data_IF_753877783823
#
_entry.id   IF_753877783823
#
_cell.length_a   1.000
_cell.length_b   1.000
_cell.length_c   1.000
_cell.angle_alpha   90.00
_cell.angle_beta   90.00
_cell.angle_gamma   90.00
#
_symmetry.space_group_name_H-M   'P 1'
#
loop_
_entity.id
_entity.type
_entity.pdbx_description
1 polymer ?
#
# COMPACT_ATOMS: atom_id res chain seq x y z
N UNK A 1 31.42 -42.83 5.88
CA UNK A 1 30.55 -44.04 6.42
C UNK A 1 29.11 -43.32 6.34
N UNK A 2 28.37 -43.61 5.34
CA UNK A 2 26.52 -42.80 5.22
C UNK A 2 26.38 -42.92 6.45
N UNK A 3 25.60 -41.53 6.73
CA UNK A 3 24.45 -41.89 8.39
C UNK A 3 22.93 -42.18 6.83
N UNK A 4 22.17 -42.24 7.84
CA UNK A 4 20.72 -43.10 7.22
C UNK A 4 19.54 -41.69 6.73
N UNK A 5 19.11 -41.82 5.47
CA UNK A 5 18.16 -40.87 5.18
C UNK A 5 16.71 -41.62 6.08
N UNK A 6 15.92 -40.61 6.59
CA UNK A 6 14.68 -41.15 7.65
C UNK A 6 13.93 -41.96 6.40
N UNK A 7 13.31 -42.68 7.06
CA UNK A 7 12.19 -44.20 5.87
C UNK A 7 11.19 -42.93 6.18
N UNK A 8 10.55 -42.77 4.54
CA UNK A 8 9.12 -42.30 5.16
C UNK A 8 8.02 -43.58 5.88
N UNK A 9 7.63 -43.54 6.41
CA UNK A 9 5.92 -43.56 6.82
C UNK A 9 4.59 -43.93 6.17
N UNK A 10 4.35 -44.95 5.09
CA UNK A 10 3.41 -45.09 4.38
C UNK A 10 2.05 -45.02 5.25
N UNK A 11 1.46 -44.10 4.12
CA UNK A 11 0.51 -42.98 4.42
C UNK A 11 -1.11 -43.88 5.27
N UNK A 12 -1.07 -45.38 4.92
CA UNK A 12 -1.97 -46.26 5.90
C UNK A 12 -1.69 -46.58 7.24
N UNK A 13 -0.95 -46.29 7.75
CA UNK A 13 -0.38 -46.30 9.25
C UNK A 13 -0.69 -45.08 10.53
N UNK A 14 -1.24 -44.10 9.12
CA UNK A 14 -1.84 -42.63 9.83
C UNK A 14 -3.05 -43.17 10.65
N UNK A 15 -3.50 -43.16 12.17
CA UNK A 15 -4.19 -43.07 13.00
C UNK A 15 -5.20 -41.81 13.02
N UNK A 16 -5.99 -41.65 12.35
CA UNK A 16 -6.83 -40.71 12.31
C UNK A 16 -7.79 -40.29 13.89
N UNK A 17 -7.89 -41.06 15.05
CA UNK A 17 -8.64 -40.77 15.99
C UNK A 17 -8.22 -39.80 16.99
N UNK A 18 -9.04 -38.85 17.60
CA UNK A 18 -8.61 -37.57 18.05
C UNK A 18 -7.48 -37.36 19.07
N UNK A 19 -6.77 -36.17 18.46
CA UNK A 19 -5.53 -36.10 19.68
C UNK A 19 -5.90 -36.21 21.35
N UNK A 20 -5.05 -37.06 22.22
CA UNK A 20 -5.49 -36.82 23.55
C UNK A 20 -5.09 -35.59 24.20
N UNK A 21 -6.42 -34.62 24.82
CA UNK A 21 -5.67 -33.24 25.09
C UNK A 21 -5.51 -33.49 26.74
N UNK A 22 -3.75 -33.78 26.79
CA UNK A 22 -3.23 -33.61 28.45
C UNK A 22 -3.78 -33.14 29.20
N UNK A 23 -3.93 -33.75 30.07
CA UNK A 23 -4.64 -33.30 31.75
C UNK A 23 -4.13 -32.06 32.46
N UNK A 24 -5.28 -31.49 32.83
CA UNK A 24 -5.10 -30.42 33.77
C UNK A 24 -3.99 -29.92 35.10
N UNK A 25 -3.43 -29.18 34.59
CA UNK A 25 -2.62 -28.61 35.88
C UNK A 25 -3.15 -27.12 36.26
N UNK A 26 -3.70 -27.66 37.33
CA UNK A 26 -4.29 -26.42 38.63
C UNK A 26 -3.12 -25.95 38.64
N UNK A 27 -2.66 -24.39 38.53
CA UNK A 27 -1.52 -23.84 39.10
C UNK A 27 -1.70 -22.13 38.76
N UNK A 28 -2.23 -21.84 40.03
CA UNK A 28 -2.54 -20.27 40.15
C UNK A 28 -1.55 -19.31 38.94
N UNK A 29 -2.73 -18.34 38.60
CA UNK A 29 -1.94 -17.85 37.24
C UNK A 29 -1.79 -16.28 37.91
N UNK A 30 -0.77 -16.28 38.68
CA UNK A 30 -0.09 -14.84 39.35
C UNK A 30 0.14 -13.71 37.83
N UNK A 31 -0.44 -13.32 38.16
CA UNK A 31 -0.16 -11.98 36.53
C UNK A 31 1.03 -11.01 36.98
N UNK A 32 1.83 -11.92 35.81
CA UNK A 32 3.33 -11.30 35.87
C UNK A 32 2.87 -10.61 34.52
N UNK A 33 2.82 -9.08 34.72
CA UNK A 33 2.34 -8.07 33.37
C UNK A 33 3.75 -8.41 32.76
N UNK A 34 3.35 -9.01 31.80
CA UNK A 34 4.55 -9.07 30.53
C UNK A 34 4.89 -7.74 29.55
N UNK A 35 5.43 -6.76 30.09
CA UNK A 35 6.22 -5.61 29.21
C UNK A 35 6.24 -6.02 27.66
N UNK A 36 4.92 -5.36 26.77
CA UNK A 36 5.26 -5.50 25.71
C UNK A 36 6.50 -4.92 25.18
N UNK A 37 7.18 -5.89 24.64
CA UNK A 37 8.67 -5.54 24.30
C UNK A 37 8.32 -4.89 22.83
N UNK A 38 8.77 -3.38 23.11
CA UNK A 38 9.05 -2.73 22.00
C UNK A 38 9.89 -2.93 21.32
N UNK A 39 9.26 -2.65 19.53
CA UNK A 39 10.19 -2.86 18.50
C UNK A 39 12.05 -2.97 18.62
N UNK A 40 12.45 -4.19 18.50
CA UNK A 40 14.00 -4.05 18.36
C UNK A 40 14.10 -3.71 16.70
N UNK A 41 14.72 -2.30 16.73
CA UNK A 41 15.78 -2.41 15.29
C UNK A 41 16.21 -3.54 14.64
N UNK A 42 15.83 -4.09 13.79
CA UNK A 42 17.13 -4.82 12.97
C UNK A 42 18.41 -4.57 13.08
N UNK A 43 19.56 -5.52 12.93
CA UNK A 43 20.55 -4.73 13.09
C UNK A 43 21.06 -3.82 12.11
N UNK A 44 21.89 -2.55 12.40
CA UNK A 44 22.24 -1.65 12.14
C UNK A 44 23.31 -1.92 11.02
N UNK A 45 22.40 -1.82 9.69
CA UNK A 45 23.24 -1.83 8.31
C UNK A 45 24.06 -0.23 8.59
N UNK A 46 25.30 -0.50 8.29
CA UNK A 46 26.25 1.03 8.85
C UNK A 46 25.39 2.07 7.72
N UNK A 47 24.89 3.36 7.88
CA UNK A 47 24.84 3.90 7.80
C UNK A 47 25.81 4.89 6.58
N UNK A 48 26.06 5.09 5.53
CA UNK A 48 26.91 5.42 4.82
C UNK A 48 27.59 7.35 5.27
N UNK A 49 28.54 7.61 5.80
CA UNK A 49 29.19 8.57 6.79
C UNK A 49 28.80 9.74 6.52
N UNK A 50 28.24 9.56 4.84
CA UNK A 50 28.11 10.75 4.74
C UNK A 50 26.61 11.76 4.59
N UNK A 51 26.04 10.30 4.78
CA UNK A 51 24.01 10.73 4.76
C UNK A 51 24.21 11.13 6.24
N UNK A 52 24.93 11.05 7.68
CA UNK A 52 25.09 10.95 8.76
C UNK A 52 25.36 12.81 8.94
N UNK A 53 26.66 12.86 8.73
CA UNK A 53 27.42 14.05 8.34
C UNK A 53 26.03 15.18 8.28
N UNK A 54 25.50 15.05 6.87
CA UNK A 54 24.48 15.75 5.89
C UNK A 54 23.55 16.32 7.10
N UNK A 55 23.12 14.87 7.47
CA UNK A 55 21.63 15.02 8.29
C UNK A 55 22.46 15.36 9.87
N UNK A 56 22.95 15.06 10.49
CA UNK A 56 23.80 16.57 11.30
C UNK A 56 23.87 17.97 11.54
N UNK A 57 24.47 18.28 10.05
CA UNK A 57 24.14 20.00 9.48
C UNK A 57 22.83 20.10 8.98
N UNK A 58 21.89 19.36 8.99
CA UNK A 58 20.81 19.80 8.64
C UNK A 58 19.94 19.81 9.90
N UNK A 59 20.12 19.05 10.54
CA UNK A 59 19.50 19.04 12.04
C UNK A 59 19.42 20.59 12.63
N UNK A 60 20.99 20.72 12.29
CA UNK A 60 21.62 22.16 13.50
C UNK A 60 20.82 23.67 12.11
N UNK A 61 21.32 23.39 11.19
CA UNK A 61 20.71 24.55 10.53
C UNK A 61 19.00 25.00 9.88
N UNK A 62 18.38 23.86 9.87
CA UNK A 62 16.85 23.67 9.41
C UNK A 62 16.32 22.74 10.53
N UNK A 63 15.80 22.96 11.68
CA UNK A 63 15.48 21.76 12.24
C UNK A 63 13.96 21.62 12.32
N UNK A 64 13.46 22.09 11.02
CA UNK A 64 11.78 21.74 10.32
C UNK A 64 11.99 21.16 9.42
N UNK A 65 13.34 21.19 8.47
CA UNK A 65 12.68 20.73 7.53
C UNK A 65 12.81 18.78 7.25
N UNK A 66 12.14 19.17 5.87
CA UNK A 66 11.66 17.49 5.83
C UNK A 66 12.48 16.89 4.77
N UNK A 67 12.42 15.83 3.95
CA UNK A 67 13.58 15.35 3.26
C UNK A 67 12.30 15.24 1.97
N UNK A 68 13.04 15.93 0.57
CA UNK A 68 12.42 15.21 -0.14
C UNK A 68 12.97 14.64 -1.29
N UNK A 69 12.76 13.24 -1.28
CA UNK A 69 13.30 12.06 -2.51
C UNK A 69 12.67 12.15 -4.07
N UNK A 70 13.46 13.71 -5.12
CA UNK A 70 13.20 13.32 -6.17
C UNK A 70 13.96 12.74 -7.03
N UNK A 71 13.08 12.16 -7.56
CA UNK A 71 13.11 11.30 -8.69
C UNK A 71 13.23 12.19 -9.89
N UNK A 72 14.37 11.95 -11.18
CA UNK A 72 14.03 12.66 -12.16
C UNK A 72 13.02 12.12 -12.90
N UNK A 73 12.38 13.05 -13.63
CA UNK A 73 11.14 13.01 -14.64
C UNK A 73 11.49 12.32 -15.97
N UNK A 74 10.84 11.41 -16.35
CA UNK A 74 10.41 11.41 -17.78
C UNK A 74 9.93 12.00 -18.19
N UNK A 75 10.29 13.26 -19.33
CA UNK A 75 9.51 14.37 -20.55
C UNK A 75 8.97 13.37 -21.43
N UNK A 76 7.50 13.27 -21.37
CA UNK A 76 6.97 12.94 -22.74
C UNK A 76 6.31 13.96 -22.84
N UNK A 77 5.96 14.69 -23.57
CA UNK A 77 5.23 15.69 -24.89
C UNK A 77 3.72 15.37 -25.33
N UNK A 78 3.00 16.12 -24.84
CA UNK A 78 1.35 16.20 -24.98
C UNK A 78 1.26 17.00 -26.45
N UNK A 79 0.75 16.02 -27.22
CA UNK A 79 0.01 16.16 -28.52
C UNK A 79 -1.67 17.23 -28.41
N UNK A 80 -1.87 17.99 -29.18
CA UNK A 80 -3.00 18.92 -29.48
C UNK A 80 -3.25 18.34 -30.52
N UNK A 81 -4.83 17.61 -30.02
CA UNK A 81 -5.80 18.80 -31.06
C UNK A 81 -6.92 18.24 -31.02
N UNK A 82 -8.25 19.42 -31.40
CA UNK A 82 -9.32 19.50 -31.75
C UNK A 82 -10.11 18.59 -32.47
N UNK A 83 -11.25 18.97 -32.74
CA UNK A 83 -12.95 18.74 -31.92
C UNK A 83 -13.78 18.15 -32.45
N UNK A 84 -14.96 17.99 -31.43
CA UNK A 84 -16.32 17.46 -31.67
C UNK A 84 -17.26 16.50 -32.56
N UNK A 85 -17.14 15.42 -31.42
CA UNK A 85 -18.74 14.45 -31.81
C UNK A 85 -18.95 13.60 -30.76
N UNK A 86 -20.40 13.90 -30.86
CA UNK A 86 -21.35 13.15 -29.98
C UNK A 86 -21.15 12.81 -28.71
N UNK A 87 -22.61 12.75 -27.58
CA UNK A 87 -22.55 12.80 -25.98
C UNK A 87 -22.23 11.34 -25.74
N UNK A 88 -21.11 10.95 -25.89
CA UNK A 88 -20.48 9.31 -25.59
C UNK A 88 -21.28 8.79 -24.14
N UNK A 89 -22.11 7.52 -24.62
CA UNK A 89 -22.66 6.92 -23.61
C UNK A 89 -21.47 6.99 -22.75
N UNK A 90 -22.04 6.98 -21.13
CA UNK A 90 -20.58 7.27 -20.23
C UNK A 90 -19.62 5.91 -20.29
N UNK A 91 -18.64 5.77 -20.41
CA UNK A 91 -17.69 4.75 -21.08
C UNK A 91 -17.89 3.81 -19.35
N UNK A 92 -18.24 2.77 -20.01
CA UNK A 92 -18.06 1.69 -18.25
C UNK A 92 -16.90 1.80 -18.29
N UNK A 93 -16.64 1.15 -16.81
CA UNK A 93 -15.61 0.84 -15.75
C UNK A 93 -14.60 -0.26 -16.69
N UNK A 94 -13.27 -0.87 -16.87
CA UNK A 94 -12.93 -1.94 -17.62
C UNK A 94 -13.31 -2.56 -16.36
N UNK A 95 -13.03 -4.39 -16.47
CA UNK A 95 -13.61 -5.59 -15.83
C UNK A 95 -12.52 -5.52 -14.77
N UNK A 96 -12.57 -5.13 -13.64
CA UNK A 96 -11.78 -6.17 -12.48
C UNK A 96 -10.90 -7.14 -13.16
N UNK A 97 -9.66 -7.27 -12.17
CA UNK A 97 -8.53 -7.94 -12.52
C UNK A 97 -9.80 -9.85 -12.02
N UNK A 98 -10.52 -9.48 -11.06
CA UNK A 98 -11.11 -10.20 -10.30
C UNK A 98 -12.04 -11.16 -11.67
N UNK A 99 -12.99 -9.97 -11.97
CA UNK A 99 -14.11 -10.26 -12.69
C UNK A 99 -13.16 -11.22 -14.44
N UNK A 100 -12.26 -10.89 -15.23
CA UNK A 100 -11.08 -11.66 -15.46
C UNK A 100 -10.92 -12.65 -15.60
N UNK A 101 -10.16 -12.84 -14.63
CA UNK A 101 -10.11 -14.34 -13.88
C UNK A 101 -10.73 -15.29 -13.50
N UNK A 102 -12.24 -14.62 -12.75
CA UNK A 102 -13.69 -15.69 -12.67
C UNK A 102 -13.95 -16.32 -14.37
N UNK A 103 -12.91 -15.77 -15.34
CA UNK A 103 -13.91 -16.14 -16.40
C UNK A 103 -12.92 -16.87 -17.62
N UNK A 104 -11.84 -17.11 -16.57
CA UNK A 104 -11.02 -17.76 -17.25
C UNK A 104 -10.54 -19.62 -16.58
N UNK A 105 -9.72 -19.90 -17.19
CA UNK A 105 -9.59 -21.38 -16.94
C UNK A 105 -7.94 -21.71 -16.40
N UNK A 106 -7.38 -20.63 -16.69
CA UNK A 106 -6.04 -20.56 -16.85
C UNK A 106 -5.21 -19.18 -16.22
N UNK A 107 -3.73 -19.32 -15.86
CA UNK A 107 -2.95 -18.07 -16.04
C UNK A 107 -2.78 -17.60 -17.08
N UNK A 108 -2.06 -18.54 -18.64
CA UNK A 108 -1.93 -17.71 -19.58
C UNK A 108 -3.16 -17.24 -20.05
N UNK A 109 -4.16 -17.98 -20.23
CA UNK A 109 -5.76 -17.13 -20.75
C UNK A 109 -6.14 -15.65 -20.04
N UNK A 110 -5.79 -15.82 -18.55
CA UNK A 110 -6.18 -14.38 -17.85
C UNK A 110 -5.16 -12.78 -18.24
N UNK A 111 -3.89 -13.89 -18.68
CA UNK A 111 -2.49 -12.66 -18.91
C UNK A 111 -3.09 -12.39 -20.10
N UNK A 112 -3.63 -13.21 -21.51
CA UNK A 112 -3.96 -12.75 -22.73
C UNK A 112 -5.19 -12.12 -22.75
N UNK A 113 -6.38 -12.33 -21.66
CA UNK A 113 -7.53 -11.22 -21.20
C UNK A 113 -7.32 -10.03 -20.57
N UNK A 114 -6.08 -10.23 -20.14
CA UNK A 114 -5.72 -8.90 -19.37
C UNK A 114 -5.64 -7.20 -20.66
N UNK A 115 -6.12 -6.48 -20.35
CA UNK A 115 -6.07 -5.30 -21.36
C UNK A 115 -4.87 -4.70 -21.33
N UNK A 116 -3.87 -4.28 -22.39
CA UNK A 116 -2.91 -3.62 -22.39
C UNK A 116 -3.77 -2.00 -22.05
N UNK A 117 -3.38 -2.00 -20.84
CA UNK A 117 -3.98 -0.57 -20.32
C UNK A 117 -3.54 0.52 -20.79
N UNK A 118 -4.13 1.29 -21.41
CA UNK A 118 -3.68 2.57 -22.25
C UNK A 118 -3.78 3.76 -21.75
N UNK A 119 -2.98 4.89 -21.47
CA UNK A 119 -3.41 5.76 -20.56
C UNK A 119 -4.37 7.00 -20.56
N UNK A 120 -5.52 6.55 -21.63
CA UNK A 120 -6.74 7.20 -21.33
C UNK A 120 -7.78 6.07 -20.35
N UNK A 121 -7.75 4.46 -20.36
CA UNK A 121 -8.39 4.25 -19.80
C UNK A 121 -7.81 4.06 -18.20
N UNK A 122 -6.87 3.81 -18.52
CA UNK A 122 -5.61 4.46 -16.90
C UNK A 122 -6.28 5.47 -15.93
N UNK A 123 -6.46 6.34 -17.03
CA UNK A 123 -6.96 8.12 -16.50
C UNK A 123 -8.23 8.35 -16.44
N UNK A 124 -9.09 7.10 -17.07
CA UNK A 124 -10.30 7.00 -16.75
C UNK A 124 -10.64 5.90 -15.17
N UNK A 125 -9.99 5.25 -15.53
CA UNK A 125 -10.65 4.13 -14.25
C UNK A 125 -9.79 5.21 -12.50
N UNK A 126 -8.86 5.57 -12.82
CA UNK A 126 -8.13 7.12 -11.74
C UNK A 126 -9.63 7.75 -11.66
N UNK A 127 -9.74 8.71 -12.36
CA UNK A 127 -11.66 9.41 -12.50
C UNK A 127 -12.59 9.09 -11.29
N UNK A 128 -12.81 7.85 -12.25
CA UNK A 128 -14.21 7.06 -11.41
C UNK A 128 -13.72 6.42 -9.90
N UNK A 129 -12.46 6.53 -9.83
CA UNK A 129 -12.25 5.68 -8.27
C UNK A 129 -11.54 6.83 -7.51
N UNK A 130 -11.43 8.28 -7.42
CA UNK A 130 -10.77 8.95 -7.05
C UNK A 130 -11.57 9.11 -5.67
N UNK A 131 -12.48 8.60 -5.51
CA UNK A 131 -12.85 8.40 -3.49
C UNK A 131 -12.38 7.54 -2.89
N UNK A 132 -10.93 6.50 -3.63
CA UNK A 132 -10.79 5.60 -2.74
C UNK A 132 -11.56 4.46 -2.14
N UNK A 133 -11.26 4.65 -0.80
CA UNK A 133 -11.89 3.54 -0.03
C UNK A 133 -13.74 3.80 0.26
N UNK A 134 -13.60 5.00 -0.17
CA UNK A 134 -15.22 5.49 -0.18
C UNK A 134 -16.34 4.84 -1.22
N UNK A 135 -15.31 4.49 -2.23
CA UNK A 135 -16.26 3.99 -3.58
C UNK A 135 -16.29 2.26 -3.53
N UNK A 136 -16.85 1.57 -4.47
CA UNK A 136 -17.40 0.49 -4.93
C UNK A 136 -16.13 0.52 -5.81
N UNK A 137 -16.24 0.92 -6.83
CA UNK A 137 -15.51 1.08 -8.29
C UNK A 137 -13.80 1.02 -7.52
N UNK A 138 -13.85 1.48 -6.82
CA UNK A 138 -11.95 1.81 -6.51
C UNK A 138 -11.68 0.03 -5.70
N UNK A 139 -12.53 -0.11 -4.66
CA UNK A 139 -12.67 -1.37 -4.15
C UNK A 139 -12.67 -2.51 -5.07
N UNK A 140 -13.27 -2.93 -6.24
CA UNK A 140 -13.32 -3.96 -7.47
C UNK A 140 -12.65 -3.64 -7.90
N UNK A 141 -11.84 -2.52 -8.86
CA UNK A 141 -10.84 -2.01 -9.18
C UNK A 141 -8.94 -2.76 -8.72
N UNK A 142 -9.18 -2.21 -7.09
CA UNK A 142 -8.22 -2.60 -6.61
C UNK A 142 -8.03 -4.10 -6.02
N UNK A 143 -9.09 -5.01 -5.93
CA UNK A 143 -9.57 -6.37 -5.92
C UNK A 143 -8.44 -7.55 -6.87
N UNK A 144 -7.47 -8.38 -6.13
CA UNK A 144 -6.75 -9.28 -7.28
C UNK A 144 -5.12 -8.78 -7.66
N UNK A 145 -5.27 -6.92 -7.30
CA UNK A 145 -3.89 -6.15 -7.69
C UNK A 145 -3.05 -6.03 -6.17
N UNK A 146 -1.64 -6.51 -6.80
CA UNK A 146 -0.91 -6.01 -5.95
C UNK A 146 -0.41 -4.45 -6.22
N UNK A 147 -0.89 -3.79 -5.16
CA UNK A 147 -1.00 -2.87 -4.99
C UNK A 147 0.37 -2.35 -3.70
N UNK A 148 0.12 -0.70 -3.99
CA UNK A 148 1.92 -0.26 -3.24
C UNK A 148 1.88 -0.88 -1.72
N UNK A 149 0.58 -0.86 -0.71
CA UNK A 149 0.85 -1.39 0.42
C UNK A 149 1.05 -2.59 0.64
N UNK A 150 0.51 -3.28 -0.61
CA UNK A 150 0.89 -4.68 -0.52
C UNK A 150 2.05 -5.30 -1.26
N UNK A 151 2.70 -4.71 -1.95
CA UNK A 151 4.28 -4.48 -2.81
C UNK A 151 5.39 -5.40 -2.00
N UNK A 152 5.43 -4.53 -0.89
CA UNK A 152 6.80 -5.15 -0.23
C UNK A 152 6.22 -6.22 0.67
N UNK A 153 5.28 -6.95 1.18
CA UNK A 153 5.01 -7.94 1.68
C UNK A 153 5.51 -9.38 0.37
N UNK A 154 4.63 -8.78 -0.48
CA UNK A 154 4.39 -9.64 -1.84
C UNK A 154 5.96 -10.01 -2.59
N UNK A 155 6.86 -9.47 -2.63
CA UNK A 155 8.31 -8.94 -3.18
C UNK A 155 9.05 -9.78 -1.67
N UNK A 156 9.13 -9.65 -0.86
CA UNK A 156 9.47 -9.93 0.48
C UNK A 156 9.62 -11.61 0.84
N UNK A 157 8.24 -11.90 0.46
CA UNK A 157 7.60 -13.03 0.71
C UNK A 157 8.19 -14.24 -0.17
N UNK A 158 8.00 -13.57 -1.61
CA UNK A 158 8.56 -14.33 -3.05
C UNK A 158 9.86 -14.66 -2.91
N UNK A 159 10.86 -13.30 -2.35
CA UNK A 159 12.22 -13.79 -1.90
C UNK A 159 12.72 -14.29 -1.00
N UNK A 160 12.00 -15.26 0.14
CA UNK A 160 12.40 -15.13 1.14
C UNK A 160 12.13 -17.07 1.06
N UNK A 161 10.50 -17.25 0.04
CA UNK A 161 10.09 -18.19 -0.32
C UNK A 161 9.25 -18.63 -0.90
N UNK A 162 9.52 -18.81 -2.44
CA UNK A 162 8.37 -18.71 -3.16
C UNK A 162 7.88 -19.75 -3.66
N UNK A 163 8.03 -21.28 -2.80
CA UNK A 163 7.29 -22.09 -2.96
C UNK A 163 6.52 -22.42 -1.88
N UNK A 164 6.63 -21.84 -0.52
CA UNK A 164 5.60 -21.97 1.01
C UNK A 164 4.41 -21.36 0.37
N UNK A 165 3.69 -21.43 1.26
CA UNK A 165 2.37 -21.56 1.05
C UNK A 165 2.06 -19.74 1.94
N UNK A 166 1.47 -18.94 0.86
CA UNK A 166 1.06 -17.59 0.72
C UNK A 166 -0.86 -17.19 1.25
N UNK A 167 -1.35 -18.38 1.43
CA UNK A 167 -2.71 -17.84 1.50
C UNK A 167 -3.19 -16.70 2.24
N UNK A 168 -2.63 -16.19 3.45
CA UNK A 168 -2.70 -15.30 4.13
C UNK A 168 -2.52 -13.86 3.28
N UNK A 169 -1.45 -13.99 2.82
CA UNK A 169 -1.28 -12.78 2.09
C UNK A 169 -2.12 -13.10 0.31
N UNK A 170 -2.65 -13.98 -0.10
CA UNK A 170 -3.24 -14.12 -1.27
C UNK A 170 -4.74 -13.36 -0.54
N UNK A 171 -5.44 -13.62 0.28
CA UNK A 171 -6.21 -13.82 1.22
C UNK A 171 -6.06 -12.12 1.22
N UNK A 172 -5.54 -11.23 1.41
CA UNK A 172 -5.67 -9.80 1.66
C UNK A 172 -5.04 -9.23 0.27
N UNK A 173 -4.71 -9.76 -0.66
CA UNK A 173 -4.88 -9.31 -2.27
C UNK A 173 -6.10 -9.42 -3.23
N UNK A 174 -6.61 -10.45 -2.56
CA UNK A 174 -7.82 -10.52 -3.02
C UNK A 174 -9.13 -9.98 -2.52
N UNK A 175 -8.82 -9.32 -0.98
CA UNK A 175 -9.80 -8.33 -0.53
C UNK A 175 -11.02 -9.23 0.38
N UNK A 176 -10.55 -10.45 0.68
CA UNK A 176 -10.98 -11.58 1.79
C UNK A 176 -10.84 -11.06 3.15
N UNK A 177 -9.81 -10.27 3.36
CA UNK A 177 -9.16 -9.66 4.52
C UNK A 177 -9.68 -8.25 4.68
N UNK A 178 -10.42 -7.59 5.22
CA UNK A 178 -10.78 -6.45 6.10
C UNK A 178 -9.61 -5.82 7.37
N UNK A 179 -9.14 -4.19 6.93
CA UNK A 179 -8.15 -3.69 8.26
C UNK A 179 -9.61 -3.76 9.06
N UNK A 180 -9.25 -3.91 10.80
CA UNK A 180 -10.24 -3.90 11.54
C UNK A 180 -10.47 -2.41 11.98
N UNK A 181 -11.31 -2.11 12.40
CA UNK A 181 -11.88 -0.63 11.58
C UNK A 181 -11.47 0.22 12.72
N UNK A 182 -11.77 -0.79 14.09
CA UNK A 182 -11.75 -0.10 15.00
C UNK A 182 -10.35 0.34 16.31
N UNK A 183 -9.39 -0.04 15.42
CA UNK A 183 -7.97 0.37 15.64
C UNK A 183 -7.85 1.89 15.93
N UNK A 184 -7.65 2.31 17.17
CA UNK A 184 -7.64 3.53 16.77
C UNK A 184 -6.29 4.20 15.97
N UNK A 185 -5.02 3.79 15.99
CA UNK A 185 -4.16 4.49 15.00
C UNK A 185 -4.46 4.39 13.64
N UNK A 186 -6.08 3.92 12.81
CA UNK A 186 -6.08 3.59 11.71
C UNK A 186 -7.31 4.56 11.62
N UNK A 187 -8.20 4.84 12.71
CA UNK A 187 -8.90 5.72 12.26
C UNK A 187 -8.71 7.40 13.01
N UNK A 188 -7.16 7.36 14.17
CA UNK A 188 -6.58 8.43 13.94
C UNK A 188 -6.02 8.97 12.64
N UNK A 189 -5.53 7.74 12.10
CA UNK A 189 -4.49 8.36 10.80
C UNK A 189 -5.85 9.02 9.57
N UNK A 190 -6.73 7.82 9.32
CA UNK A 190 -7.98 8.65 8.56
C UNK A 190 -8.52 10.40 8.72
N UNK A 191 -8.77 10.14 9.95
CA UNK A 191 -8.94 11.59 10.39
C UNK A 191 -7.91 13.17 10.30
N UNK A 192 -6.45 11.92 10.30
CA UNK A 192 -5.69 13.47 10.70
C UNK A 192 -5.04 13.64 9.19
N UNK A 193 -4.91 12.58 7.90
CA UNK A 193 -4.59 12.93 6.94
C UNK A 193 -5.15 14.26 5.83
N UNK A 194 -6.94 14.38 6.19
CA UNK A 194 -6.81 15.70 5.76
C UNK A 194 -6.53 16.69 6.14
N UNK A 195 -6.26 16.69 7.71
CA UNK A 195 -5.65 18.19 8.25
C UNK A 195 -4.27 18.45 7.85
N UNK A 196 -3.66 16.83 7.61
CA UNK A 196 -2.12 17.09 6.95
C UNK A 196 -1.63 17.30 5.89
N UNK A 197 -2.75 16.86 4.97
CA UNK A 197 -3.38 17.62 3.83
C UNK A 197 -3.00 19.07 3.69
N UNK A 198 -4.13 19.58 4.47
CA UNK A 198 -4.53 21.20 3.91
C UNK A 198 -3.13 21.58 5.20
N UNK A 199 -2.23 21.48 5.98
CA UNK A 199 -1.08 21.97 6.49
C UNK A 199 -0.04 22.03 5.99
N UNK A 200 0.20 20.79 4.91
CA UNK A 200 1.25 20.97 4.04
C UNK A 200 0.70 21.85 2.80
N UNK A 201 -0.51 22.25 2.20
CA UNK A 201 -0.80 23.11 0.91
C UNK A 201 -0.53 24.47 1.91
N UNK A 202 -1.01 24.88 2.85
CA UNK A 202 -0.34 26.34 3.30
C UNK A 202 0.61 26.35 3.52
N UNK A 203 1.60 25.31 4.63
CA UNK A 203 3.41 25.30 4.14
C UNK A 203 3.90 25.88 2.64
N UNK A 204 3.32 25.29 1.73
CA UNK A 204 3.76 25.00 0.44
C UNK A 204 3.21 26.68 -0.16
N UNK A 205 1.86 27.12 0.24
CA UNK A 205 1.99 28.60 -0.39
C UNK A 205 2.90 29.48 0.48
N UNK A 206 3.01 29.37 1.98
CA UNK A 206 3.81 30.46 2.35
C UNK A 206 5.44 30.06 2.49
N UNK A 207 6.03 29.32 1.59
CA UNK A 207 7.69 28.68 0.81
C UNK A 207 7.75 29.35 -0.44
N UNK A 208 6.34 30.05 -1.08
CA UNK A 208 6.50 31.21 -2.15
C UNK A 208 6.09 30.41 -3.37
N UNK A 209 5.48 29.19 -2.85
CA UNK A 209 5.37 28.38 -4.43
C UNK A 209 3.76 28.99 -5.20
N UNK A 210 3.90 28.95 -6.42
CA UNK A 210 3.23 29.78 -7.18
C UNK A 210 1.70 28.74 -7.44
N UNK A 211 0.40 29.28 -7.26
CA UNK A 211 -0.83 28.57 -7.54
C UNK A 211 -0.81 27.29 -6.96
N UNK A 212 -0.04 27.05 -5.61
CA UNK A 212 -0.48 25.24 -5.41
C UNK A 212 -1.34 25.13 -5.08
N UNK A 213 -1.47 23.83 -5.64
CA UNK A 213 -2.68 22.65 -5.71
C UNK A 213 -2.74 21.52 -5.27
N UNK A 214 -3.65 21.08 -4.67
CA UNK A 214 -3.32 19.38 -3.90
C UNK A 214 -4.31 18.83 -5.08
N UNK A 215 -4.14 17.68 -5.50
CA UNK A 215 -5.10 17.08 -6.21
C UNK A 215 -5.40 15.56 -5.34
N UNK A 216 -6.65 15.19 -5.10
CA UNK A 216 -6.75 13.68 -4.16
C UNK A 216 -6.89 12.92 -6.37
N UNK A 217 -6.42 11.56 -5.78
CA UNK A 217 -6.23 10.54 -6.96
C UNK A 217 -6.90 9.71 -6.34
N UNK A 218 -7.53 8.78 -7.69
CA UNK A 218 -7.91 7.19 -7.84
C UNK A 218 -6.84 6.41 -7.69
N UNK A 219 -7.43 5.29 -8.13
CA UNK A 219 -6.00 4.28 -8.64
C UNK A 219 -5.71 4.56 -9.93
N UNK A 220 -3.77 3.99 -9.83
CA UNK A 220 -3.34 4.08 -10.92
C UNK A 220 -2.85 2.39 -11.41
N UNK A 221 -3.15 2.26 -12.43
CA UNK A 221 -2.76 1.01 -12.60
C UNK A 221 -1.32 0.86 -13.76
N UNK A 222 -0.12 0.13 -13.75
CA UNK A 222 0.61 0.14 -14.36
C UNK A 222 0.21 -0.48 -15.70
N UNK A 223 0.91 -0.09 -16.70
CA UNK A 223 0.26 -0.33 -18.34
C UNK A 223 0.57 -1.77 -18.60
N UNK A 224 1.75 -2.29 -18.60
CA UNK A 224 2.66 -3.20 -19.01
C UNK A 224 2.13 -4.24 -17.87
N UNK A 225 1.47 -4.14 -16.90
CA UNK A 225 1.18 -5.06 -15.93
C UNK A 225 0.26 -4.60 -14.97
N UNK A 226 -1.09 -5.06 -15.69
CA UNK A 226 -2.35 -4.44 -14.78
C UNK A 226 -2.58 -5.25 -13.73
N UNK A 227 -1.82 -6.09 -13.47
CA UNK A 227 -2.30 -6.38 -11.62
C UNK A 227 -1.39 -6.14 -10.87
N UNK A 228 -0.94 -4.70 -11.07
CA UNK A 228 0.15 -3.76 -10.48
C UNK A 228 -0.90 -2.26 -10.65
N UNK A 229 -0.48 -1.98 -8.94
CA UNK A 229 -1.13 -0.41 -9.16
C UNK A 229 -1.07 0.12 -7.99
N UNK A 230 -1.19 1.66 -7.73
CA UNK A 230 -1.15 2.23 -6.64
C UNK A 230 -2.08 3.57 -6.48
N UNK A 231 -2.60 4.14 -5.37
CA UNK A 231 -3.52 5.20 -5.04
C UNK A 231 -2.60 6.11 -4.08
N UNK A 232 -2.40 7.64 -4.86
CA UNK A 232 -2.28 8.06 -4.17
C UNK A 232 -2.50 8.86 -3.00
N UNK A 233 -1.85 9.48 -2.04
CA UNK A 233 -2.58 10.71 -1.02
C UNK A 233 -2.59 11.54 -1.95
N UNK A 234 -1.92 12.21 -2.27
CA UNK A 234 -2.63 12.91 -3.51
C UNK A 234 -1.07 13.37 -4.80
N UNK A 235 -1.25 14.62 -5.72
CA UNK A 235 -0.85 15.18 -6.58
C UNK A 235 -0.72 16.47 -6.01
N UNK A 236 0.46 17.20 -5.74
CA UNK A 236 0.92 18.11 -5.35
C UNK A 236 1.19 18.92 -6.82
N UNK A 237 0.28 20.19 -7.24
CA UNK A 237 1.31 21.00 -8.40
C UNK A 237 1.24 22.55 -8.39
N UNK A 238 2.41 22.91 -8.95
CA UNK A 238 2.51 24.47 -8.66
C UNK A 238 3.15 24.54 -10.11
N UNK A 239 2.46 26.48 -10.35
CA UNK A 239 3.20 26.74 -11.41
C UNK A 239 4.76 26.66 -11.80
N UNK A 240 5.29 26.75 -10.74
CA UNK A 240 7.31 27.01 -10.60
C UNK A 240 7.86 25.82 -10.74
N UNK A 241 7.33 24.41 -10.21
CA UNK A 241 7.79 23.72 -9.64
C UNK A 241 7.28 22.11 -10.67
N UNK A 242 6.11 22.35 -11.38
CA UNK A 242 5.17 21.02 -11.68
C UNK A 242 4.53 20.23 -10.98
N UNK A 243 4.78 19.13 -10.96
CA UNK A 243 3.71 17.84 -10.42
C UNK A 243 4.66 17.48 -9.18
N UNK A 244 4.33 16.79 -8.00
CA UNK A 244 4.90 16.12 -7.46
C UNK A 244 3.77 14.84 -6.65
N UNK A 245 4.11 13.93 -6.61
CA UNK A 245 3.48 13.05 -5.84
C UNK A 245 3.51 13.11 -4.19
N UNK A 246 2.44 12.72 -3.28
CA UNK A 246 2.62 13.37 -1.74
C UNK A 246 1.82 11.94 -1.00
N UNK A 247 2.82 11.49 -0.39
CA UNK A 247 2.06 10.66 0.64
C UNK A 247 2.24 10.71 2.28
N UNK A 248 1.00 10.53 2.98
CA UNK A 248 0.51 11.62 4.52
C UNK A 248 0.97 10.41 5.07
N UNK A 249 1.48 10.14 6.35
CA UNK A 249 1.56 9.26 7.03
C UNK A 249 0.97 10.38 8.89
N UNK A 250 0.22 9.90 9.23
CA UNK A 250 -0.29 10.17 10.55
C UNK A 250 -0.35 9.44 11.84
N UNK A 251 1.19 9.10 12.26
CA UNK A 251 1.42 8.39 13.30
C UNK A 251 1.08 8.44 14.98
N UNK A 252 -0.14 8.36 15.04
CA UNK A 252 -0.80 8.64 16.85
C UNK A 252 -0.35 8.52 17.51
N UNK A 253 1.34 7.90 18.07
CA UNK A 253 2.30 8.05 18.84
C UNK A 253 2.92 9.46 18.41
N UNK A 254 2.92 10.33 17.84
CA UNK A 254 3.27 11.46 17.63
C UNK A 254 2.18 12.41 18.33
N UNK A 255 0.93 11.96 18.42
CA UNK A 255 -0.26 12.72 18.49
C UNK A 255 0.21 13.10 20.50
N UNK A 256 0.21 14.26 20.83
CA UNK A 256 0.19 15.18 21.73
C UNK A 256 -1.09 14.69 22.41
N UNK A 257 -1.42 13.85 23.30
CA UNK A 257 -2.64 13.45 23.89
C UNK A 257 -3.61 14.71 24.51
N UNK A 258 -2.59 15.73 24.79
CA UNK A 258 -3.40 16.64 25.08
C UNK A 258 -4.17 17.46 24.32
N UNK A 259 -3.82 17.35 22.91
CA UNK A 259 -4.75 18.29 21.53
C UNK A 259 -5.45 16.87 21.06
N UNK A 260 -5.68 16.02 21.18
CA UNK A 260 -6.96 14.91 20.73
C UNK A 260 -8.05 15.64 20.96
N UNK A 261 -9.06 15.80 19.86
CA UNK A 261 -10.24 16.31 20.10
C UNK A 261 -11.10 15.18 20.66
N UNK A 262 -11.43 15.23 21.42
CA UNK A 262 -13.02 14.55 22.55
C UNK A 262 -13.90 14.08 21.76
N UNK A 263 -13.95 12.92 21.56
CA UNK A 263 -15.14 12.07 20.43
C UNK A 263 -16.37 12.61 21.17
#
# INVERSE_FOLDING_TARGET
MRKDAPRHMPVDEISFEKPKLGGKNSGVFQSSAAKRRLFQPAKKQPVPKDIIAFMTKLAVSAPKAVFRKVWPERTGAIASSTPRAVLPEKPLLPPSVQELASSSTSVDELLSKLPLWDPEIIGFVERETVGQGATTAWKDQRRGKITASSFHPVLTSMRRDPTGDKDNLLASVLGYTQSPEDLFSLKYGRAMEPVAKKAFLQVMRAAGHVNPRLHECGLFTLAEHPFIGASLDGIFECNCCGQSILEVKCPSTLACIACAPQA
#
